data_IF_251523666757
#
_entry.id   IF_251523666757
#
_cell.length_a   1.000
_cell.length_b   1.000
_cell.length_c   1.000
_cell.angle_alpha   90.00
_cell.angle_beta   90.00
_cell.angle_gamma   90.00
#
_symmetry.space_group_name_H-M   'P 1'
#
loop_
_entity.id
_entity.type
_entity.pdbx_description
1 polymer ?
#
# COMPACT_ATOMS: atom_id res chain seq x y z
N UNK A 1 6.39 -52.80 -22.19
CA UNK A 1 6.25 -51.86 -23.34
C UNK A 1 5.13 -50.85 -22.33
N UNK A 2 3.78 -51.56 -22.26
CA UNK A 2 2.72 -50.23 -21.87
C UNK A 2 2.55 -50.18 -20.37
N UNK A 3 3.26 -50.70 -19.06
CA UNK A 3 3.45 -50.81 -18.12
C UNK A 3 4.73 -49.67 -18.08
N UNK A 4 5.75 -49.29 -18.87
CA UNK A 4 6.29 -48.60 -18.75
C UNK A 4 6.45 -47.48 -18.72
N UNK A 5 5.12 -47.56 -19.93
CA UNK A 5 4.78 -46.12 -20.83
C UNK A 5 3.62 -45.41 -19.72
N UNK A 6 2.86 -45.94 -18.37
CA UNK A 6 2.31 -45.64 -17.72
C UNK A 6 3.00 -45.19 -16.43
N UNK A 7 4.24 -45.76 -16.38
CA UNK A 7 4.65 -44.94 -15.33
C UNK A 7 5.47 -43.87 -15.86
N UNK A 8 5.93 -43.69 -16.85
CA UNK A 8 6.90 -42.47 -17.42
C UNK A 8 5.49 -41.55 -17.19
N UNK A 9 4.00 -41.56 -17.46
CA UNK A 9 2.87 -40.58 -17.63
C UNK A 9 2.95 -39.98 -16.31
N UNK A 10 2.98 -40.94 -15.34
CA UNK A 10 2.29 -41.15 -14.06
C UNK A 10 3.42 -39.82 -13.46
N UNK A 11 5.02 -40.23 -13.74
CA UNK A 11 5.82 -39.48 -12.89
C UNK A 11 6.05 -38.04 -13.90
N UNK A 12 5.38 -37.75 -15.12
CA UNK A 12 5.25 -36.77 -15.61
C UNK A 12 4.22 -35.71 -14.96
N UNK A 13 2.84 -36.62 -15.33
CA UNK A 13 1.77 -35.91 -14.37
C UNK A 13 2.26 -35.76 -12.89
N UNK A 14 3.07 -35.92 -12.51
CA UNK A 14 3.63 -35.70 -10.68
C UNK A 14 4.28 -34.27 -10.70
N UNK A 15 5.58 -34.63 -11.73
CA UNK A 15 6.29 -33.39 -12.20
C UNK A 15 4.94 -31.99 -12.71
N UNK A 16 4.56 -31.92 -13.45
CA UNK A 16 3.68 -31.13 -13.39
C UNK A 16 2.72 -30.49 -12.50
N UNK A 17 2.01 -31.67 -11.58
CA UNK A 17 1.50 -30.95 -10.72
C UNK A 17 2.00 -30.64 -9.42
N UNK A 18 3.57 -30.65 -9.38
CA UNK A 18 4.34 -30.18 -8.47
C UNK A 18 4.65 -28.23 -9.18
N UNK A 19 4.71 -28.49 -10.45
CA UNK A 19 5.07 -27.40 -11.09
C UNK A 19 3.88 -26.07 -10.71
N UNK A 20 2.95 -26.92 -11.11
CA UNK A 20 1.64 -26.08 -10.88
C UNK A 20 1.45 -25.42 -9.56
N UNK A 21 1.25 -26.30 -8.79
CA UNK A 21 1.47 -25.86 -7.36
C UNK A 21 2.75 -24.59 -6.76
N UNK A 22 3.83 -25.42 -7.74
CA UNK A 22 4.99 -23.71 -6.68
C UNK A 22 4.31 -22.26 -7.64
N UNK A 23 3.77 -22.63 -9.29
CA UNK A 23 3.69 -21.42 -9.43
C UNK A 23 2.11 -20.75 -9.05
N UNK A 24 1.71 -21.49 -8.49
CA UNK A 24 0.50 -21.14 -7.78
C UNK A 24 0.74 -20.18 -6.90
N UNK A 25 1.57 -20.85 -5.62
CA UNK A 25 2.40 -19.98 -4.38
C UNK A 25 3.24 -18.68 -5.41
N UNK A 26 4.00 -19.37 -5.81
CA UNK A 26 5.10 -17.86 -6.47
C UNK A 26 3.63 -16.55 -6.98
N UNK A 27 2.35 -17.02 -7.83
CA UNK A 27 1.66 -16.18 -8.06
C UNK A 27 0.86 -14.89 -7.01
N UNK A 28 0.27 -16.04 -6.02
CA UNK A 28 -0.10 -15.91 -4.98
C UNK A 28 0.51 -14.65 -4.19
N UNK A 29 2.04 -14.83 -3.95
CA UNK A 29 2.96 -13.85 -3.09
C UNK A 29 3.20 -12.64 -3.43
N UNK A 30 3.18 -12.83 -5.23
CA UNK A 30 3.00 -11.73 -6.13
C UNK A 30 2.05 -10.79 -5.22
N UNK A 31 1.19 -11.04 -5.85
CA UNK A 31 -0.16 -10.39 -5.47
C UNK A 31 -0.60 -10.17 -4.36
N UNK A 32 -0.11 -10.29 -3.47
CA UNK A 32 -0.08 -10.16 -1.78
C UNK A 32 0.88 -8.56 -1.79
N UNK A 33 2.10 -8.98 -2.15
CA UNK A 33 2.98 -7.72 -2.29
C UNK A 33 2.64 -6.53 -2.87
N UNK A 34 1.86 -6.72 -3.93
CA UNK A 34 1.56 -5.43 -4.90
C UNK A 34 0.26 -4.78 -3.90
N UNK A 35 -0.43 -5.51 -3.36
CA UNK A 35 -1.99 -5.20 -2.49
C UNK A 35 -1.52 -4.68 -1.43
N UNK A 36 -0.46 -5.19 -0.69
CA UNK A 36 0.36 -4.52 0.46
C UNK A 36 1.12 -3.19 -0.16
N UNK A 37 1.65 -3.16 -0.92
CA UNK A 37 2.49 -1.98 -1.43
C UNK A 37 1.54 -0.70 -1.92
N UNK A 38 0.78 -0.60 -2.78
CA UNK A 38 -0.62 0.10 -2.88
C UNK A 38 -1.72 0.39 -1.64
N UNK A 39 -1.45 -0.36 -0.52
CA UNK A 39 -2.22 0.24 0.39
C UNK A 39 -1.34 1.00 1.42
N UNK A 40 -0.19 0.57 1.40
CA UNK A 40 0.70 1.34 2.32
C UNK A 40 0.85 2.61 1.77
N UNK A 41 1.26 3.16 0.28
CA UNK A 41 0.97 4.20 -0.48
C UNK A 41 -0.23 4.87 -0.40
N UNK A 42 -1.46 4.05 -0.42
CA UNK A 42 -2.60 5.00 -0.08
C UNK A 42 -2.41 5.65 1.39
N UNK A 43 -2.19 5.05 2.14
CA UNK A 43 -1.73 5.27 3.90
C UNK A 43 -1.25 6.37 4.04
N UNK A 44 0.35 6.54 2.68
CA UNK A 44 0.74 7.97 3.19
C UNK A 44 0.79 8.77 2.41
N UNK A 45 -0.38 8.51 1.28
CA UNK A 45 -1.12 9.64 0.48
C UNK A 45 -1.60 10.44 1.33
N UNK A 46 -2.59 9.76 2.03
CA UNK A 46 -3.95 10.21 3.03
C UNK A 46 -3.48 11.12 4.05
N UNK A 47 -2.27 10.25 4.85
CA UNK A 47 -1.09 10.93 5.68
C UNK A 47 -0.37 12.13 4.89
N UNK A 48 0.12 12.48 4.28
CA UNK A 48 0.23 13.80 3.66
C UNK A 48 -0.41 14.65 3.19
N UNK A 49 -1.52 14.45 2.66
CA UNK A 49 -2.47 15.30 2.99
C UNK A 49 -3.67 15.79 3.88
N UNK A 50 -3.66 14.98 5.04
CA UNK A 50 -4.30 15.54 6.30
C UNK A 50 -3.11 16.51 7.17
N UNK A 51 -1.56 15.92 6.87
CA UNK A 51 -0.68 16.93 7.18
C UNK A 51 -0.41 18.32 6.49
N UNK A 52 -0.40 18.25 5.25
CA UNK A 52 -1.21 19.37 4.82
C UNK A 52 -2.11 20.47 4.85
N UNK A 53 -3.30 20.11 4.89
CA UNK A 53 -4.66 20.78 5.57
C UNK A 53 -4.49 21.19 6.73
N UNK A 54 -3.80 20.11 7.54
CA UNK A 54 -3.19 20.92 8.75
C UNK A 54 -2.54 22.16 9.10
N UNK A 55 -1.61 22.07 8.42
CA UNK A 55 -0.35 22.77 8.14
C UNK A 55 -0.75 24.28 7.44
N UNK A 56 -2.06 23.81 6.52
CA UNK A 56 -2.59 25.34 5.52
C UNK A 56 -3.63 25.81 6.72
N UNK A 57 -4.31 25.46 7.82
CA UNK A 57 -4.96 25.77 8.57
C UNK A 57 -4.11 26.23 9.80
N UNK A 58 -3.06 25.84 10.29
CA UNK A 58 -2.16 26.92 10.96
C UNK A 58 -1.51 28.19 10.80
N UNK A 59 -1.43 27.83 9.38
CA UNK A 59 -0.73 29.46 8.70
C UNK A 59 -2.13 30.38 8.50
N UNK A 60 -3.30 29.59 8.10
CA UNK A 60 -4.45 30.75 8.11
C UNK A 60 -4.65 31.69 9.37
N UNK A 61 -4.53 30.43 10.78
CA UNK A 61 -4.99 30.85 12.33
C UNK A 61 -4.32 31.92 12.54
N UNK A 62 -2.49 31.67 12.05
CA UNK A 62 -1.33 32.83 12.04
C UNK A 62 -1.70 34.03 11.82
N UNK A 63 -1.85 33.66 10.00
CA UNK A 63 -2.29 35.26 9.17
C UNK A 63 -3.08 35.90 10.08
N UNK A 64 -4.96 35.04 10.13
CA UNK A 64 -5.47 35.90 11.32
C UNK A 64 -5.12 37.04 12.46
N UNK A 65 -4.54 35.96 13.46
CA UNK A 65 -4.14 36.34 14.51
C UNK A 65 -2.63 37.68 14.28
N UNK A 66 -2.16 37.54 12.82
CA UNK A 66 -1.27 39.08 12.69
C UNK A 66 -2.30 40.12 12.11
N UNK A 67 -3.10 39.74 11.19
CA UNK A 67 -3.89 40.36 10.28
C UNK A 67 -4.84 41.35 11.49
N UNK A 68 -4.68 40.85 12.64
CA UNK A 68 -6.21 41.83 13.78
C UNK A 68 -5.34 41.76 15.11
N UNK A 69 -4.13 42.60 14.65
CA UNK A 69 -3.47 43.03 15.87
C UNK A 69 -4.28 43.69 16.61
N UNK A 70 -4.46 42.99 17.98
CA UNK A 70 -5.64 43.96 18.73
C UNK A 70 -5.29 45.33 19.15
N UNK A 71 -6.08 46.26 19.01
CA UNK A 71 -5.34 47.46 19.40
C UNK A 71 -5.58 47.71 20.76
N UNK A 72 -4.39 47.11 21.12
CA UNK A 72 -4.13 47.06 23.05
C UNK A 72 -3.92 48.60 23.00
N UNK A 73 -4.86 49.26 22.76
CA UNK A 73 -4.87 50.85 23.08
C UNK A 73 -5.05 50.76 24.77
N UNK A 74 -4.38 50.86 25.93
CA UNK A 74 -3.87 51.10 26.95
C UNK A 74 -4.59 52.46 27.46
N UNK A 75 -5.84 52.15 28.25
CA UNK A 75 -6.14 53.61 28.60
C UNK A 75 -5.91 52.40 29.82
N UNK A 76 -4.62 53.17 31.13
CA UNK A 76 -4.88 53.58 32.37
C UNK A 76 -6.36 54.80 32.82
#
# INVERSE_FOLDING_TARGET
MAIDLIIVYQREIDRLTTRINELKVFYMANQITAAQTIELSQAAGQKLLAQFELDKLNAEGQRRNNANPTTATGSN
#
